data_IF_535403175912
#
_entry.id   IF_535403175912
#
_cell.length_a   1.000
_cell.length_b   1.000
_cell.length_c   1.000
_cell.angle_alpha   90.00
_cell.angle_beta   90.00
_cell.angle_gamma   90.00
#
_symmetry.space_group_name_H-M   'P 1'
#
loop_
_entity.id
_entity.type
_entity.pdbx_description
1 polymer ?
#
# COMPACT_ATOMS: atom_id res chain seq x y z
N UNK A 1 -13.58 1.27 1.96
CA UNK A 1 -12.05 1.05 2.26
C UNK A 1 -11.14 2.11 3.01
N UNK A 2 -11.24 3.26 1.83
CA UNK A 2 -10.92 4.74 2.18
C UNK A 2 -11.57 5.26 3.38
N UNK A 3 -12.77 6.07 3.71
CA UNK A 3 -13.88 5.62 4.88
C UNK A 3 -12.96 5.46 5.66
N UNK A 4 -12.95 3.76 5.53
CA UNK A 4 -12.41 3.02 6.70
C UNK A 4 -11.04 3.21 7.56
N UNK A 5 -10.40 3.24 6.70
CA UNK A 5 -8.74 4.26 6.74
C UNK A 5 -8.77 5.29 7.84
N UNK A 6 -9.65 6.03 7.01
CA UNK A 6 -10.11 7.59 7.73
C UNK A 6 -10.64 7.53 9.27
N UNK A 7 -11.44 6.63 9.25
CA UNK A 7 -12.28 6.17 10.81
C UNK A 7 -11.21 5.63 11.40
N UNK A 8 -10.17 4.99 11.23
CA UNK A 8 -9.91 3.94 12.18
C UNK A 8 -8.67 4.80 12.64
N UNK A 9 -7.44 5.85 11.69
CA UNK A 9 -6.81 6.47 11.90
C UNK A 9 -7.26 7.55 12.75
N UNK A 10 -8.30 7.99 12.75
CA UNK A 10 -9.34 8.95 13.77
C UNK A 10 -9.22 8.64 14.91
N UNK A 11 -9.64 7.47 15.01
CA UNK A 11 -10.28 7.21 16.06
C UNK A 11 -8.67 6.45 17.14
N UNK A 12 -7.53 6.35 16.41
CA UNK A 12 -6.26 6.12 17.12
C UNK A 12 -5.76 6.92 17.53
N UNK A 13 -6.22 8.64 16.89
CA UNK A 13 -5.24 9.92 17.06
C UNK A 13 -3.88 10.04 15.94
N UNK A 14 -3.82 8.95 15.17
CA UNK A 14 -3.09 9.57 14.03
C UNK A 14 -3.22 10.35 12.67
N UNK A 15 -4.00 11.39 12.96
CA UNK A 15 -4.61 12.07 11.73
C UNK A 15 -3.66 13.11 11.68
N UNK A 16 -2.25 13.50 12.41
CA UNK A 16 -1.50 14.38 11.94
C UNK A 16 -0.27 13.61 11.77
N UNK A 17 -0.04 12.09 11.35
CA UNK A 17 1.03 11.17 11.19
C UNK A 17 0.58 10.76 9.84
N UNK A 18 -0.03 10.02 10.05
CA UNK A 18 -0.60 9.32 8.57
C UNK A 18 -1.91 10.27 7.31
N UNK A 19 -1.25 10.36 6.56
CA UNK A 19 -2.04 10.88 5.36
C UNK A 19 -2.51 9.25 4.11
N UNK A 20 -3.60 9.46 4.31
CA UNK A 20 -4.45 8.88 3.56
C UNK A 20 -4.33 9.24 1.87
N UNK A 21 -3.59 8.62 0.78
CA UNK A 21 -3.75 9.40 -0.69
C UNK A 21 -4.19 8.58 -1.13
N UNK A 22 -5.12 8.72 -2.25
CA UNK A 22 -6.16 8.41 -3.18
C UNK A 22 -5.00 8.32 -4.58
N UNK A 23 -4.85 7.16 -4.67
CA UNK A 23 -4.07 7.24 -6.40
C UNK A 23 -4.85 6.42 -7.32
N UNK A 24 -4.01 6.59 -8.66
CA UNK A 24 -5.04 5.95 -9.79
C UNK A 24 -5.02 4.09 -9.71
N UNK A 25 -5.12 3.72 -10.29
CA UNK A 25 -5.28 2.22 -10.86
C UNK A 25 -3.34 1.97 -10.94
N UNK A 26 -2.83 0.77 -10.33
CA UNK A 26 -1.58 0.28 -10.29
C UNK A 26 -1.46 -0.54 -11.29
N UNK A 27 -2.33 -0.84 -12.11
CA UNK A 27 -2.23 -1.58 -13.37
C UNK A 27 -2.73 -3.23 -13.37
N UNK A 28 -2.55 -3.96 -11.78
CA UNK A 28 -2.95 -5.12 -11.51
C UNK A 28 -3.99 -5.55 -10.51
N UNK A 29 -5.18 -5.37 -11.96
CA UNK A 29 -6.84 -5.13 -11.19
C UNK A 29 -6.49 -6.79 -10.75
N UNK A 30 -5.79 -8.03 -11.04
CA UNK A 30 -6.29 -9.28 -10.39
C UNK A 30 -5.55 -9.49 -8.55
N UNK A 31 -5.11 -8.25 -8.23
CA UNK A 31 -4.41 -8.58 -7.18
C UNK A 31 -4.87 -6.85 -6.18
N UNK A 32 -5.81 -6.32 -6.93
CA UNK A 32 -6.95 -5.48 -6.19
C UNK A 32 -7.67 -5.15 -5.07
N UNK A 33 -8.08 -4.71 -4.03
CA UNK A 33 -7.11 -3.34 -3.59
C UNK A 33 -6.07 -3.43 -3.35
N UNK A 34 -4.68 -2.64 -3.84
CA UNK A 34 -3.99 -2.51 -3.86
C UNK A 34 -3.33 -1.54 -2.99
N UNK A 35 -2.95 -1.04 -1.71
CA UNK A 35 -2.17 -0.49 -0.72
C UNK A 35 -0.44 0.00 -0.27
N UNK A 36 -0.19 0.79 -0.09
CA UNK A 36 0.90 0.75 0.12
C UNK A 36 1.62 1.90 0.92
N UNK A 37 2.70 1.68 2.24
CA UNK A 37 2.37 2.83 3.27
C UNK A 37 3.84 2.59 3.30
N UNK A 38 4.34 3.93 3.62
CA UNK A 38 5.19 4.19 3.32
C UNK A 38 6.06 5.22 4.93
N UNK A 39 6.94 5.19 5.55
CA UNK A 39 8.30 5.18 4.36
C UNK A 39 8.70 3.61 4.19
N UNK A 40 8.05 2.81 4.96
CA UNK A 40 8.49 1.43 5.17
C UNK A 40 8.61 0.62 3.71
N UNK A 41 7.53 1.10 3.06
CA UNK A 41 7.84 0.86 1.35
C UNK A 41 6.61 -0.73 1.62
N UNK A 42 6.17 -1.20 2.33
CA UNK A 42 4.84 -2.24 2.63
C UNK A 42 3.94 -2.33 1.61
N UNK A 43 3.93 -3.18 1.13
CA UNK A 43 2.87 -3.42 -0.21
C UNK A 43 1.93 -4.83 0.42
N UNK A 44 0.40 -4.01 0.26
CA UNK A 44 -0.38 -5.04 0.96
C UNK A 44 -1.67 -5.18 -0.18
N UNK A 45 -1.68 -6.37 -0.59
CA UNK A 45 -2.83 -6.68 -1.21
C UNK A 45 -4.13 -7.23 -1.22
N UNK A 46 -5.35 -7.58 -2.07
CA UNK A 46 -6.20 -7.74 -1.59
C UNK A 46 -6.70 -7.77 -0.26
N UNK A 47 -6.47 -6.55 0.27
CA UNK A 47 -7.15 -5.50 1.49
C UNK A 47 -8.65 -5.98 1.34
N UNK A 48 -9.18 -6.41 2.61
CA UNK A 48 -10.54 -5.80 2.56
C UNK A 48 -10.92 -4.57 3.90
N UNK A 49 -12.07 -4.08 4.19
CA UNK A 49 -12.18 -3.25 4.84
C UNK A 49 -12.01 -3.63 5.96
N UNK A 50 -12.26 -5.24 6.70
CA UNK A 50 -12.09 -6.05 7.86
C UNK A 50 -10.68 -6.08 8.29
N UNK A 51 -9.89 -5.91 7.41
CA UNK A 51 -8.37 -6.08 7.32
C UNK A 51 -7.86 -4.40 7.56
N UNK A 52 -8.44 -3.18 7.74
CA UNK A 52 -8.18 -2.24 8.04
C UNK A 52 -8.04 -1.94 9.43
N UNK A 53 -8.40 -2.19 10.40
CA UNK A 53 -8.27 -2.17 12.20
C UNK A 53 -6.90 -2.47 12.22
N UNK A 54 -6.26 -3.78 12.22
CA UNK A 54 -5.21 -4.59 11.47
C UNK A 54 -4.03 -3.63 11.55
N UNK A 55 -3.93 -3.15 10.20
CA UNK A 55 -3.23 -2.62 9.51
C UNK A 55 -2.82 -1.08 10.27
N UNK A 56 -3.73 -0.66 10.80
CA UNK A 56 -4.12 0.61 11.53
C UNK A 56 -3.19 0.34 12.87
N UNK A 57 -3.70 -0.49 13.91
CA UNK A 57 -3.25 -1.27 15.16
C UNK A 57 -1.81 -1.66 14.90
N UNK A 58 -1.63 -2.29 14.23
CA UNK A 58 -0.30 -3.40 14.20
C UNK A 58 0.57 -2.80 13.78
N UNK A 59 0.37 -2.17 12.24
CA UNK A 59 1.65 -1.24 11.41
C UNK A 59 1.39 0.48 11.86
N UNK A 60 0.28 0.65 11.45
CA UNK A 60 0.30 2.26 11.54
C UNK A 60 1.01 2.59 13.40
N UNK A 61 0.66 2.39 13.88
CA UNK A 61 1.03 2.34 15.70
C UNK A 61 1.55 1.61 16.53
N UNK A 62 1.66 0.67 16.03
CA UNK A 62 2.59 0.15 16.53
C UNK A 62 4.05 -0.55 15.66
N UNK A 63 4.30 0.02 14.55
CA UNK A 63 5.24 -0.14 13.52
C UNK A 63 5.32 -2.09 13.29
N UNK A 64 4.48 -2.88 13.16
CA UNK A 64 4.48 -4.00 13.24
C UNK A 64 3.96 -4.47 11.89
N UNK A 65 4.32 -4.74 10.96
CA UNK A 65 3.90 -5.14 9.16
C UNK A 65 2.83 -6.31 9.49
N UNK A 66 1.72 -6.15 9.08
CA UNK A 66 0.78 -7.06 8.84
C UNK A 66 1.07 -8.37 7.60
N UNK A 67 1.91 -9.17 7.90
CA UNK A 67 2.52 -10.28 6.93
C UNK A 67 1.32 -11.04 6.31
N UNK A 68 0.63 -11.44 6.80
CA UNK A 68 -0.39 -12.30 6.40
C UNK A 68 -0.78 -11.37 4.86
N UNK A 69 -1.03 -10.02 4.88
CA UNK A 69 -1.97 -9.09 3.62
C UNK A 69 -0.72 -8.43 2.57
N UNK A 70 0.68 -8.99 3.39
CA UNK A 70 1.93 -8.50 2.68
C UNK A 70 1.99 -9.56 1.17
N UNK A 71 2.23 -8.39 0.08
CA UNK A 71 2.32 -8.80 -1.13
C UNK A 71 3.61 -9.91 -1.36
N UNK A 72 3.30 -11.28 -1.65
CA UNK A 72 4.20 -12.56 -1.61
C UNK A 72 6.00 -11.91 -2.45
N UNK A 73 5.67 -11.35 -3.11
CA UNK A 73 6.82 -10.76 -4.26
C UNK A 73 7.92 -9.79 -3.39
N UNK A 74 7.27 -8.75 -2.74
CA UNK A 74 8.08 -7.76 -1.57
C UNK A 74 8.56 -8.11 -0.26
N UNK A 75 9.10 -8.63 -0.12
CA UNK A 75 9.69 -9.39 1.35
C UNK A 75 10.76 -7.79 1.66
N UNK A 76 11.03 -7.83 3.28
CA UNK A 76 11.30 -6.29 3.80
C UNK A 76 12.66 -6.33 3.31
N UNK A 77 13.57 -6.62 2.88
CA UNK A 77 15.50 -6.39 2.76
C UNK A 77 14.74 -5.50 1.19
N UNK A 78 14.12 -5.86 -0.06
CA UNK A 78 14.44 -5.94 -1.25
C UNK A 78 12.84 -5.04 -1.83
N UNK A 79 12.83 -3.82 -1.42
CA UNK A 79 12.10 -2.95 -1.93
C UNK A 79 12.02 -1.56 -3.14
N UNK A 80 13.16 -2.30 -3.42
CA UNK A 80 13.79 -2.07 -4.77
C UNK A 80 12.87 -2.41 -5.86
N UNK A 81 12.19 -1.44 -6.08
CA UNK A 81 11.07 -0.96 -7.05
C UNK A 81 9.83 -2.43 -7.71
N UNK A 82 8.44 -1.54 -7.54
CA UNK A 82 7.60 -1.84 -8.57
C UNK A 82 8.36 -2.08 -9.51
N UNK A 83 9.06 -1.25 -10.16
CA UNK A 83 9.43 -1.48 -11.67
C UNK A 83 10.69 -2.75 -11.51
N UNK A 84 11.00 -3.66 -10.88
CA UNK A 84 11.46 -4.95 -11.05
C UNK A 84 11.13 -6.23 -10.94
N UNK A 85 9.45 -6.29 -10.34
CA UNK A 85 8.72 -7.23 -10.11
C UNK A 85 8.51 -7.87 -12.09
N UNK A 86 8.58 -9.43 -12.02
CA UNK A 86 8.19 -9.34 -13.27
C UNK A 86 7.37 -9.18 -14.28
N UNK A 87 6.25 -8.84 -13.54
CA UNK A 87 5.07 -8.23 -14.12
C UNK A 87 5.39 -7.08 -14.52
N UNK A 88 6.18 -5.57 -14.52
CA UNK A 88 6.54 -4.33 -14.56
C UNK A 88 7.39 -4.41 -15.62
N UNK A 89 8.79 -5.24 -15.36
CA UNK A 89 9.98 -5.73 -15.93
C UNK A 89 9.96 -5.79 -17.62
N UNK A 90 8.75 -6.50 -18.01
CA UNK A 90 8.85 -6.61 -19.49
C UNK A 90 7.97 -5.23 -19.76
N UNK A 91 7.33 -4.31 -19.53
CA UNK A 91 6.88 -3.38 -19.95
C UNK A 91 7.74 -2.09 -19.72
N UNK A 92 7.82 -1.41 -21.38
CA UNK A 92 7.98 -0.39 -21.00
C UNK A 92 7.37 0.78 -21.02
N UNK A 93 7.15 1.37 -19.60
CA UNK A 93 6.23 2.38 -19.45
C UNK A 93 6.72 3.68 -19.38
N UNK A 94 6.34 3.98 -20.67
CA UNK A 94 6.62 5.76 -21.14
C UNK A 94 5.87 6.79 -20.29
N UNK A 95 4.07 6.28 -20.65
CA UNK A 95 3.18 7.44 -20.13
C UNK A 95 3.24 7.03 -18.32
N UNK A 96 2.76 5.92 -18.34
CA UNK A 96 2.47 5.27 -17.05
C UNK A 96 3.46 5.43 -15.76
N UNK A 97 4.93 6.10 -16.03
CA UNK A 97 6.06 5.66 -15.52
C UNK A 97 5.23 6.63 -13.97
N UNK A 98 4.96 7.19 -13.58
CA UNK A 98 4.15 8.08 -12.65
C UNK A 98 3.43 7.65 -11.78
N UNK A 99 2.33 6.40 -12.55
CA UNK A 99 1.36 5.90 -11.64
C UNK A 99 1.78 5.48 -10.42
N UNK A 100 1.17 5.86 -9.04
CA UNK A 100 1.33 5.31 -8.21
C UNK A 100 3.01 5.50 -7.23
N UNK A 101 3.70 6.64 -8.09
CA UNK A 101 4.73 7.17 -7.44
C UNK A 101 4.15 9.11 -7.11
N UNK A 102 3.62 9.11 -7.78
CA UNK A 102 3.29 11.10 -7.69
C UNK A 102 1.87 11.06 -7.82
N UNK A 103 1.28 11.83 -6.72
CA UNK A 103 -0.26 11.89 -5.91
C UNK A 103 -0.26 13.09 -7.74
N UNK A 104 -1.45 12.76 -8.26
CA UNK A 104 -1.85 13.77 -9.40
C UNK A 104 -2.53 14.67 -9.07
#
# INVERSE_FOLDING_TARGET
MIEALETEIKKHGLENEVKVVRTGCFGLCARGPIMVVYPEGSYYSLVKPEDVPEIVEEHLLKGRIVKRLLFEEFTMDDIKSLKETDFYKKQHRVALRNCGVIDP
#
